data_IF_290139945487
#
_entry.id   IF_290139945487
#
_cell.length_a   1.000
_cell.length_b   1.000
_cell.length_c   1.000
_cell.angle_alpha   90.00
_cell.angle_beta   90.00
_cell.angle_gamma   90.00
#
_symmetry.space_group_name_H-M   'P 1'
#
loop_
_entity.id
_entity.type
_entity.pdbx_description
1 polymer ?
#
# COMPACT_ATOMS: atom_id res chain seq x y z
N UNK A 1 -17.06 -12.36 -5.64
CA UNK A 1 -15.92 -12.21 -6.20
C UNK A 1 -14.91 -11.94 -5.06
N UNK A 2 -14.01 -13.15 -5.47
CA UNK A 2 -12.61 -13.13 -4.30
C UNK A 2 -12.25 -12.01 -4.48
N UNK A 3 -11.99 -11.05 -3.81
CA UNK A 3 -11.18 -9.76 -3.68
C UNK A 3 -9.37 -10.18 -3.58
N UNK A 4 -8.58 -10.31 -4.79
CA UNK A 4 -7.24 -10.54 -4.36
C UNK A 4 -6.57 -9.30 -4.09
N UNK A 5 -6.05 -9.97 -2.66
CA UNK A 5 -4.89 -9.08 -2.11
C UNK A 5 -3.57 -9.17 -2.01
N UNK A 6 -3.29 -8.73 -2.32
CA UNK A 6 -0.98 -8.71 -2.65
C UNK A 6 -0.66 -8.17 -0.95
N UNK A 7 0.15 -9.30 -0.69
CA UNK A 7 0.79 -8.60 0.57
C UNK A 7 2.34 -8.32 0.62
N UNK A 8 2.69 -7.21 0.98
CA UNK A 8 3.85 -6.72 0.71
C UNK A 8 4.64 -6.41 2.18
N UNK A 9 5.66 -7.29 2.73
CA UNK A 9 6.30 -7.00 3.87
C UNK A 9 7.36 -5.95 3.53
N UNK A 10 7.63 -4.65 3.76
CA UNK A 10 8.50 -3.65 3.60
C UNK A 10 9.87 -4.13 4.53
N UNK A 11 9.25 -4.35 5.69
CA UNK A 11 10.50 -4.26 6.51
C UNK A 11 11.36 -4.14 6.68
N UNK A 12 11.74 -5.92 5.74
CA UNK A 12 13.47 -6.10 5.52
C UNK A 12 13.86 -5.64 4.47
N UNK A 13 13.12 -4.61 3.44
CA UNK A 13 13.35 -4.14 2.62
C UNK A 13 14.75 -2.45 3.18
N UNK A 14 15.27 -2.21 2.19
CA UNK A 14 15.96 -1.08 2.10
C UNK A 14 14.99 -0.23 1.88
N UNK A 15 15.04 0.95 2.34
CA UNK A 15 14.28 2.25 2.75
C UNK A 15 14.14 2.77 1.12
N UNK A 16 14.95 3.03 0.09
CA UNK A 16 15.01 3.78 -0.75
C UNK A 16 14.26 2.26 -2.02
N UNK A 17 14.20 1.35 -1.27
CA UNK A 17 14.14 0.30 -2.83
C UNK A 17 11.98 0.01 -2.60
N UNK A 18 11.71 0.67 -1.44
CA UNK A 18 9.79 0.23 -0.77
C UNK A 18 9.24 1.06 -1.65
N UNK A 19 9.55 1.87 -2.40
CA UNK A 19 8.33 3.63 -3.12
C UNK A 19 8.18 2.35 -3.86
N UNK A 20 9.33 2.40 -4.94
CA UNK A 20 10.00 1.30 -6.27
C UNK A 20 8.66 0.15 -6.63
N UNK A 21 8.93 -0.64 -5.18
CA UNK A 21 8.70 -1.72 -5.24
C UNK A 21 6.88 -1.68 -5.17
N UNK A 22 6.43 -0.91 -4.02
CA UNK A 22 5.10 -0.54 -4.12
C UNK A 22 4.22 -0.06 -5.18
N UNK A 23 4.91 0.91 -5.87
CA UNK A 23 4.32 1.22 -7.25
C UNK A 23 4.13 -0.07 -8.57
N UNK A 24 5.10 -0.71 -8.62
CA UNK A 24 5.72 -2.29 -9.37
C UNK A 24 4.30 -2.97 -8.77
N UNK A 25 3.91 -3.08 -7.88
CA UNK A 25 2.44 -3.94 -7.01
C UNK A 25 1.40 -2.99 -7.86
N UNK A 26 1.29 -2.12 -7.27
CA UNK A 26 0.01 -1.38 -7.83
C UNK A 26 -0.46 -1.23 -9.02
N UNK A 27 1.07 -0.96 -10.11
CA UNK A 27 0.68 -0.65 -11.31
C UNK A 27 0.05 -2.51 -11.70
N UNK A 28 0.32 -3.76 -11.29
CA UNK A 28 0.33 -4.55 -11.54
C UNK A 28 -1.50 -5.08 -11.39
N UNK A 29 -1.87 -4.70 -10.54
CA UNK A 29 -3.12 -4.79 -9.87
C UNK A 29 -4.35 -4.46 -10.61
N UNK A 30 -5.79 -5.22 -11.06
CA UNK A 30 -6.52 -4.71 -11.45
C UNK A 30 -7.80 -3.96 -10.87
N UNK A 31 -8.37 -3.47 -10.97
CA UNK A 31 -9.72 -2.56 -10.22
C UNK A 31 -10.71 -3.90 -9.95
N UNK A 32 -10.94 -3.35 -8.35
CA UNK A 32 -11.42 -4.06 -7.72
C UNK A 32 -9.98 -5.45 -7.01
N UNK A 33 -8.91 -5.41 -7.19
CA UNK A 33 -7.62 -5.90 -6.28
C UNK A 33 -7.51 -4.96 -4.77
N UNK A 34 -6.45 -5.45 -4.39
CA UNK A 34 -5.76 -4.57 -3.27
C UNK A 34 -4.00 -5.15 -2.85
N UNK A 35 -3.40 -3.80 -2.82
CA UNK A 35 -2.36 -4.12 -2.18
C UNK A 35 -2.32 -3.89 -0.62
N UNK A 36 -1.78 -4.65 0.29
CA UNK A 36 -1.69 -4.55 2.00
C UNK A 36 0.06 -4.46 2.27
N UNK A 37 0.24 -3.67 2.46
CA UNK A 37 1.58 -3.48 2.63
C UNK A 37 1.50 -3.57 4.31
N UNK A 38 2.68 -3.99 5.21
CA UNK A 38 3.22 -3.90 6.01
C UNK A 38 4.76 -3.18 6.42
N UNK A 39 4.78 -1.88 7.21
CA UNK A 39 5.78 -1.10 7.27
C UNK A 39 6.14 -1.02 9.14
N UNK A 40 7.58 -0.39 9.60
CA UNK A 40 7.87 -0.60 10.69
C UNK A 40 7.70 0.97 11.15
N UNK A 41 6.55 1.82 10.22
CA UNK A 41 6.37 3.55 10.44
C UNK A 41 5.45 3.77 9.15
N UNK A 42 4.67 4.78 10.10
CA UNK A 42 3.47 5.39 9.45
C UNK A 42 3.63 5.69 7.37
N UNK A 43 3.16 4.89 6.83
CA UNK A 43 2.74 5.68 5.74
C UNK A 43 2.75 6.68 4.96
N UNK A 44 2.54 8.11 5.63
CA UNK A 44 1.64 9.13 5.51
C UNK A 44 2.22 9.65 4.36
N UNK A 45 3.79 9.57 4.21
CA UNK A 45 3.87 10.58 2.91
C UNK A 45 3.67 9.65 1.58
N UNK A 46 3.68 8.14 1.65
CA UNK A 46 3.10 7.72 0.69
C UNK A 46 1.69 7.55 0.24
N UNK A 47 0.58 8.03 1.28
CA UNK A 47 -0.22 8.78 1.26
C UNK A 47 -0.68 9.69 0.78
N UNK A 48 0.25 10.86 0.75
CA UNK A 48 0.05 11.84 -0.08
C UNK A 48 0.14 11.73 -1.12
N UNK A 49 1.04 11.13 -1.62
CA UNK A 49 1.51 10.56 -3.21
C UNK A 49 0.50 10.22 -3.92
N UNK A 50 -0.39 9.06 -3.44
CA UNK A 50 -1.45 8.58 -4.12
C UNK A 50 -2.40 9.51 -3.82
N UNK A 51 -2.96 10.18 -3.34
CA UNK A 51 -4.27 11.19 -3.00
C UNK A 51 -3.55 12.42 -4.42
N UNK A 52 -2.32 12.28 -4.42
CA UNK A 52 -1.96 13.24 -5.54
C UNK A 52 -2.44 12.72 -7.24
N UNK A 53 -1.55 11.43 -7.57
CA UNK A 53 -1.04 10.59 -8.69
C UNK A 53 -2.30 9.71 -9.11
N UNK A 54 -3.49 9.35 -7.97
CA UNK A 54 -4.43 8.05 -7.83
C UNK A 54 -5.68 8.76 -7.09
N UNK A 55 -5.87 10.05 -7.28
CA UNK A 55 -7.20 10.37 -6.71
C UNK A 55 -8.20 10.34 -7.70
N UNK A 56 -9.53 9.87 -6.69
CA UNK A 56 -10.42 8.65 -6.80
C UNK A 56 -10.52 6.88 -7.33
N UNK A 57 -9.04 7.03 -7.92
CA UNK A 57 -8.45 5.37 -8.35
C UNK A 57 -8.61 4.80 -6.89
N UNK A 58 -8.18 4.73 -6.26
CA UNK A 58 -8.39 3.87 -4.39
C UNK A 58 -9.05 4.28 -3.48
N UNK A 59 -9.24 3.22 -2.54
CA UNK A 59 -9.16 3.53 -1.11
C UNK A 59 -8.08 3.10 -0.66
N UNK A 60 -7.81 3.73 0.91
CA UNK A 60 -7.02 3.82 1.93
C UNK A 60 -7.41 3.13 3.21
N UNK A 61 -7.30 2.21 3.65
CA UNK A 61 -7.95 1.59 4.93
C UNK A 61 -6.34 1.16 5.61
N UNK A 62 -6.33 1.62 7.12
CA UNK A 62 -5.67 1.12 8.05
C UNK A 62 -5.85 0.05 8.74
N UNK A 63 -5.41 -1.08 8.81
CA UNK A 63 -5.87 -2.40 9.48
C UNK A 63 -4.99 -1.90 10.63
N UNK A 64 -4.07 -1.82 10.89
CA UNK A 64 -3.08 -1.52 12.31
C UNK A 64 -2.19 -0.11 12.14
N UNK A 65 -2.40 0.24 13.42
CA UNK A 65 -1.54 1.62 13.47
C UNK A 65 -0.82 1.57 14.53
N UNK A 66 0.54 1.17 14.21
CA UNK A 66 1.69 1.39 14.74
C UNK A 66 1.13 0.56 16.96
N UNK A 67 2.41 0.73 17.44
CA UNK A 67 3.84 1.23 16.91
C UNK A 67 4.83 0.54 16.36
N UNK A 68 4.35 -0.75 16.68
CA UNK A 68 5.23 -1.52 16.10
C UNK A 68 5.05 -1.95 15.05
N UNK A 69 3.95 -2.04 13.74
CA UNK A 69 4.10 -2.33 12.50
C UNK A 69 2.37 -1.52 12.21
N UNK A 70 2.69 -1.13 11.16
CA UNK A 70 1.41 -0.19 10.29
C UNK A 70 1.18 -1.00 8.91
N UNK A 71 0.18 -1.56 9.55
CA UNK A 71 -0.79 -1.87 8.35
C UNK A 71 -1.49 -1.50 7.29
N UNK A 72 -1.35 -0.97 6.33
CA UNK A 72 -2.58 -0.41 5.22
C UNK A 72 -2.97 -1.37 4.29
N UNK A 73 -4.42 -1.66 4.14
CA UNK A 73 -4.58 -2.05 2.92
C UNK A 73 -5.03 -0.65 2.51
N UNK A 74 -4.45 -1.31 0.27
CA UNK A 74 -4.80 0.03 -0.79
C UNK A 74 -5.76 -0.97 -1.36
N UNK A 75 -6.58 -0.39 -1.38
CA UNK A 75 -7.71 -1.15 -2.68
C UNK A 75 -7.46 -0.07 -3.94
N UNK A 76 -7.86 -0.67 -5.37
CA UNK A 76 -7.89 -0.19 -6.74
C UNK A 76 -9.05 -0.42 -6.84
N UNK A 77 -9.90 0.64 -7.37
CA UNK A 77 -11.07 0.98 -7.84
C UNK A 77 -11.37 0.29 -9.45
#
# INVERSE_FOLDING_TARGET
MAEKVEILDLRPMPPFQRHEKIFQVWDSLKAGEALKIINDHDPKPLWYQFEVEYKDKYAWEYEQKGPKDWIVKISKK
#
